data_IF_378608100951
#
_entry.id   IF_378608100951
#
_cell.length_a   1.000
_cell.length_b   1.000
_cell.length_c   1.000
_cell.angle_alpha   90.00
_cell.angle_beta   90.00
_cell.angle_gamma   90.00
#
_symmetry.space_group_name_H-M   'P 1'
#
loop_
_entity.id
_entity.type
_entity.pdbx_description
1 polymer ?
#
# COMPACT_ATOMS: atom_id res chain seq x y z
N UNK A 1 8.52 -13.02 7.45
CA UNK A 1 8.05 -14.46 6.96
C UNK A 1 9.08 -15.26 6.43
N UNK A 2 10.25 -14.23 5.80
CA UNK A 2 11.45 -14.62 5.18
C UNK A 2 11.12 -14.43 3.44
N UNK A 3 10.15 -13.70 3.26
CA UNK A 3 9.72 -13.59 1.34
C UNK A 3 9.62 -12.09 1.20
N UNK A 4 9.58 -11.74 0.13
CA UNK A 4 9.79 -10.24 -0.62
C UNK A 4 8.32 -10.26 -1.49
N UNK A 5 7.30 -9.86 -1.44
CA UNK A 5 6.16 -9.79 -2.35
C UNK A 5 6.84 -8.87 -3.75
N UNK A 6 5.95 -9.11 -4.56
CA UNK A 6 6.29 -7.70 -5.83
C UNK A 6 5.57 -7.82 -6.88
N UNK A 7 5.06 -7.72 -7.57
CA UNK A 7 4.61 -7.68 -8.59
C UNK A 7 5.46 -7.74 -10.19
N UNK A 8 5.15 -8.49 -11.01
CA UNK A 8 5.96 -8.31 -12.10
C UNK A 8 4.91 -8.47 -13.66
N UNK A 9 5.14 -7.11 -13.98
CA UNK A 9 4.15 -6.89 -15.26
C UNK A 9 4.66 -7.48 -16.49
N UNK A 10 3.85 -7.56 -17.48
CA UNK A 10 3.76 -8.04 -18.67
C UNK A 10 2.81 -7.26 -19.91
N UNK A 11 3.80 -7.15 -20.79
CA UNK A 11 2.47 -6.76 -21.77
C UNK A 11 1.91 -7.96 -22.89
N UNK A 12 0.28 -8.02 -22.89
CA UNK A 12 -0.28 -8.92 -23.72
C UNK A 12 -1.09 -8.06 -24.78
N UNK A 13 -0.79 -7.88 -25.55
CA UNK A 13 -1.69 -7.68 -26.90
C UNK A 13 -2.17 -6.02 -26.79
N UNK A 14 -1.37 -5.12 -26.39
CA UNK A 14 -1.52 -3.44 -25.73
C UNK A 14 -1.93 -3.37 -24.44
N UNK A 15 -2.32 -4.26 -23.81
CA UNK A 15 -2.89 -4.46 -21.91
C UNK A 15 -1.74 -4.64 -21.58
N UNK A 16 -1.35 -4.36 -20.11
CA UNK A 16 -0.84 -4.62 -18.77
C UNK A 16 -1.73 -5.57 -17.84
N UNK A 17 -0.72 -6.25 -17.53
CA UNK A 17 -1.28 -7.19 -16.73
C UNK A 17 -0.06 -7.80 -15.40
N UNK A 18 -0.15 -8.21 -14.41
CA UNK A 18 0.77 -8.30 -13.24
C UNK A 18 0.54 -9.86 -12.71
N UNK A 19 1.61 -10.35 -12.96
CA UNK A 19 1.69 -11.61 -11.96
C UNK A 19 2.21 -11.18 -10.31
N UNK A 20 1.85 -11.75 -9.39
CA UNK A 20 2.08 -11.44 -7.93
C UNK A 20 3.20 -12.41 -7.45
N UNK A 21 3.99 -12.23 -7.49
CA UNK A 21 5.53 -12.87 -6.94
C UNK A 21 6.16 -12.85 -5.72
N UNK A 22 6.45 -13.74 -5.15
CA UNK A 22 7.86 -13.93 -4.09
C UNK A 22 8.79 -14.23 -4.15
N UNK A 23 9.66 -13.59 -3.23
CA UNK A 23 11.35 -14.29 -4.03
C UNK A 23 11.76 -14.66 -1.93
N UNK A 24 12.04 -15.71 -1.83
CA UNK A 24 12.41 -16.10 0.00
C UNK A 24 13.84 -15.96 -0.26
N UNK A 25 13.89 -15.16 1.28
CA UNK A 25 14.99 -14.30 1.77
C UNK A 25 16.10 -15.11 1.68
N UNK A 26 16.12 -16.74 2.00
CA UNK A 26 17.11 -17.22 2.32
C UNK A 26 17.90 -18.11 1.17
N UNK A 27 17.55 -17.58 -0.26
CA UNK A 27 18.18 -18.30 -0.95
C UNK A 27 17.21 -18.09 -2.14
N UNK A 28 16.94 -17.23 -2.11
CA UNK A 28 16.69 -15.91 -3.53
C UNK A 28 15.53 -16.78 -4.39
N UNK A 29 14.55 -17.91 -3.95
CA UNK A 29 14.30 -18.25 -4.79
C UNK A 29 12.80 -17.49 -5.13
N UNK A 30 12.74 -17.52 -6.87
CA UNK A 30 11.33 -16.77 -7.02
C UNK A 30 10.50 -17.98 -7.39
N UNK A 31 9.11 -17.32 -6.93
CA UNK A 31 7.92 -17.97 -7.24
C UNK A 31 6.65 -17.20 -7.82
N UNK A 32 5.74 -17.44 -8.65
CA UNK A 32 4.84 -16.66 -8.74
C UNK A 32 3.79 -17.27 -7.51
N UNK A 33 3.05 -16.46 -6.83
CA UNK A 33 1.90 -17.03 -6.03
C UNK A 33 0.79 -16.73 -6.61
N UNK A 34 0.15 -15.59 -7.59
CA UNK A 34 -0.74 -15.67 -8.34
C UNK A 34 -0.48 -14.77 -9.98
N UNK A 35 -0.56 -16.01 -10.97
CA UNK A 35 -0.95 -15.74 -12.43
C UNK A 35 -1.80 -14.93 -12.79
N UNK A 36 -1.51 -13.67 -13.36
CA UNK A 36 -2.41 -13.18 -14.38
C UNK A 36 -2.75 -14.21 -15.15
N UNK A 37 -4.32 -14.04 -16.19
CA UNK A 37 -4.98 -15.24 -16.81
C UNK A 37 -3.79 -14.54 -18.23
N UNK A 38 -3.30 -15.58 -19.07
CA UNK A 38 -3.01 -15.46 -20.22
C UNK A 38 -3.78 -14.88 -21.38
N UNK A 39 -3.94 -13.62 -22.06
CA UNK A 39 -4.82 -13.47 -22.79
C UNK A 39 -5.45 -14.47 -24.18
N UNK A 40 -4.28 -15.18 -24.16
CA UNK A 40 -4.20 -16.20 -25.47
C UNK A 40 -5.17 -17.52 -24.68
N UNK A 41 -5.12 -17.23 -23.49
CA UNK A 41 -5.62 -18.70 -23.17
C UNK A 41 -7.34 -18.67 -23.01
N UNK A 42 -7.27 -17.33 -22.45
CA UNK A 42 -8.75 -16.51 -22.64
C UNK A 42 -9.54 -16.59 -23.82
N UNK A 43 -8.94 -16.49 -25.12
CA UNK A 43 -9.53 -15.86 -26.25
C UNK A 43 -9.93 -17.67 -26.99
N UNK A 44 -8.95 -18.55 -26.45
CA UNK A 44 -9.51 -20.09 -27.12
C UNK A 44 -10.64 -20.43 -25.49
N UNK A 45 -10.78 -20.27 -24.72
CA UNK A 45 -11.75 -20.83 -23.55
C UNK A 45 -13.07 -19.82 -23.74
N UNK A 46 -12.83 -18.52 -24.48
CA UNK A 46 -14.30 -17.76 -24.73
C UNK A 46 -15.32 -18.69 -25.56
N UNK A 47 -14.67 -19.37 -26.66
CA UNK A 47 -15.24 -20.20 -27.84
C UNK A 47 -16.27 -21.37 -26.99
N UNK A 48 -15.83 -21.47 -25.37
CA UNK A 48 -16.61 -22.81 -24.55
C UNK A 48 -17.67 -22.71 -23.38
N UNK A 49 -17.12 -21.02 -23.01
CA UNK A 49 -17.54 -20.25 -21.74
C UNK A 49 -17.85 -19.17 -21.93
N UNK A 50 -19.25 -18.61 -21.89
CA UNK A 50 -19.67 -17.25 -21.46
C UNK A 50 -19.56 -16.79 -19.89
N UNK A 51 -18.42 -17.46 -19.34
CA UNK A 51 -18.79 -16.65 -17.37
C UNK A 51 -17.15 -16.28 -16.97
N UNK A 52 -16.02 -15.58 -18.23
CA UNK A 52 -15.24 -14.75 -17.72
C UNK A 52 -15.35 -13.01 -18.30
N UNK A 53 -16.26 -12.19 -17.31
CA UNK A 53 -16.17 -10.93 -17.72
C UNK A 53 -15.09 -10.64 -16.55
N UNK A 54 -13.87 -11.17 -16.40
CA UNK A 54 -12.96 -10.58 -15.79
C UNK A 54 -12.28 -9.50 -16.22
N UNK A 55 -12.28 -8.14 -16.00
CA UNK A 55 -11.71 -6.82 -17.05
C UNK A 55 -10.45 -7.08 -16.58
N UNK A 56 -9.68 -6.67 -17.87
CA UNK A 56 -8.03 -7.45 -17.85
C UNK A 56 -7.50 -6.06 -16.40
N UNK A 57 -8.21 -5.56 -16.54
CA UNK A 57 -7.93 -4.44 -15.40
C UNK A 57 -7.95 -4.70 -14.28
N UNK A 58 -8.36 -5.61 -13.78
CA UNK A 58 -8.19 -6.67 -12.40
C UNK A 58 -7.19 -7.37 -12.12
N UNK A 59 -6.15 -7.34 -13.01
CA UNK A 59 -4.97 -8.27 -13.26
C UNK A 59 -3.77 -6.50 -12.92
N UNK A 60 -4.32 -5.49 -12.74
CA UNK A 60 -3.00 -4.41 -13.29
C UNK A 60 -3.50 -3.60 -11.53
N UNK A 61 -2.09 -3.85 -10.92
CA UNK A 61 -2.24 -3.47 -9.72
C UNK A 61 -1.14 -2.17 -9.07
N UNK A 62 -1.92 -1.18 -8.31
CA UNK A 62 -1.21 -0.16 -8.43
C UNK A 62 -0.42 0.14 -6.82
N UNK A 63 -1.27 -0.83 -5.88
CA UNK A 63 -0.38 -1.33 -4.32
C UNK A 63 -0.74 -2.95 -3.99
N UNK A 64 0.14 -2.69 -3.22
CA UNK A 64 -0.26 -4.22 -2.48
C UNK A 64 0.27 -4.18 -0.88
N UNK A 65 -0.82 -4.90 0.00
CA UNK A 65 -0.03 -4.89 1.40
C UNK A 65 -0.36 -6.11 1.85
N UNK A 66 0.42 -6.55 2.96
CA UNK A 66 0.39 -8.07 3.14
C UNK A 66 0.35 -7.82 4.87
N UNK A 67 -1.01 -8.90 5.48
CA UNK A 67 -1.63 -9.10 6.81
C UNK A 67 -1.55 -10.17 6.61
N UNK A 68 -0.69 -10.42 7.83
CA UNK A 68 -0.90 -12.09 8.30
C UNK A 68 -0.37 -13.35 6.88
N UNK A 69 -1.41 -14.36 6.49
CA UNK A 69 -1.36 -15.36 5.12
C UNK A 69 -2.30 -14.11 4.24
N UNK A 70 -2.44 -13.47 4.05
CA UNK A 70 -3.17 -13.02 2.97
C UNK A 70 -2.32 -11.41 2.17
N UNK A 71 -2.45 -11.67 0.61
CA UNK A 71 -1.87 -10.19 0.14
C UNK A 71 -3.58 -9.42 0.09
N UNK A 72 -3.53 -8.03 0.17
CA UNK A 72 -4.41 -7.32 -0.56
C UNK A 72 -4.16 -6.36 -1.65
N UNK A 73 -4.61 -6.47 -2.76
CA UNK A 73 -4.46 -5.80 -4.03
C UNK A 73 -5.20 -4.99 -4.29
N UNK A 74 -4.65 -3.88 -4.34
CA UNK A 74 -5.55 -2.76 -5.14
C UNK A 74 -5.07 -2.67 -6.84
N UNK A 75 -6.45 -2.61 -7.61
CA UNK A 75 -6.03 -2.27 -8.74
C UNK A 75 -6.16 -0.80 -9.47
N UNK A 76 -5.71 -1.12 -10.27
CA UNK A 76 -5.72 0.58 -11.73
C UNK A 76 -7.48 1.09 -11.50
N UNK A 77 -8.10 0.31 -11.68
CA UNK A 77 -9.53 0.19 -11.68
C UNK A 77 -10.36 0.98 -10.12
N UNK A 78 -9.05 0.61 -9.10
CA UNK A 78 -10.36 0.87 -7.94
C UNK A 78 -10.38 0.05 -7.10
N UNK A 79 -10.15 -1.34 -7.44
CA UNK A 79 -10.93 -2.68 -6.78
C UNK A 79 -9.56 -3.32 -5.79
N UNK A 80 -10.57 -3.66 -4.79
CA UNK A 80 -9.50 -4.47 -3.44
C UNK A 80 -9.49 -5.56 -3.65
N UNK A 81 -8.62 -6.71 -3.86
CA UNK A 81 -8.98 -8.22 -3.71
C UNK A 81 -8.26 -8.37 -2.55
N UNK A 82 -8.40 -9.52 -1.83
CA UNK A 82 -7.68 -10.22 -1.07
C UNK A 82 -7.83 -11.60 -2.02
N UNK A 83 -5.92 -12.28 -1.34
CA UNK A 83 -5.13 -13.10 -2.17
C UNK A 83 -5.30 -14.07 -0.58
N UNK A 84 -5.76 -15.18 -0.79
CA UNK A 84 -5.52 -16.33 0.45
C UNK A 84 -3.65 -16.78 -0.19
N UNK A 85 -2.59 -16.75 0.70
CA UNK A 85 -1.38 -17.16 0.46
C UNK A 85 -1.08 -18.30 0.69
N UNK A 86 -2.56 -19.61 1.30
CA UNK A 86 -2.56 -21.10 2.22
C UNK A 86 -3.09 -21.79 0.61
N UNK A 87 -4.55 -21.13 0.06
CA UNK A 87 -5.22 -21.76 -0.93
C UNK A 87 -4.71 -21.13 -2.40
N UNK A 88 -4.53 -19.83 -2.67
CA UNK A 88 -4.33 -19.39 -3.88
C UNK A 88 -5.52 -18.34 -4.06
N UNK A 89 -6.43 -18.46 -3.80
CA UNK A 89 -7.23 -18.09 -4.00
C UNK A 89 -7.66 -16.29 -3.82
N UNK A 90 -8.30 -15.95 -4.79
CA UNK A 90 -8.67 -14.51 -4.59
C UNK A 90 -9.93 -14.06 -4.79
N UNK A 91 -10.15 -13.00 -3.93
CA UNK A 91 -11.80 -12.75 -4.33
C UNK A 91 -11.65 -11.36 -4.19
N UNK A 92 -12.86 -10.63 -4.59
CA UNK A 92 -13.00 -9.43 -4.52
C UNK A 92 -13.37 -9.19 -3.26
N UNK A 93 -12.63 -7.96 -2.52
CA UNK A 93 -12.99 -7.38 -1.35
C UNK A 93 -14.36 -6.42 -1.01
N UNK A 94 -13.97 -5.26 -1.77
CA UNK A 94 -14.92 -4.01 -2.40
C UNK A 94 -14.46 -3.25 -3.76
N UNK A 95 -14.93 -2.40 -3.85
CA UNK A 95 -14.81 -1.50 -5.40
C UNK A 95 -15.42 -0.22 -4.87
N UNK A 96 -14.37 0.84 -5.47
CA UNK A 96 -14.64 2.13 -5.45
C UNK A 96 -14.44 3.46 -6.87
N UNK A 97 -15.52 4.10 -6.42
CA UNK A 97 -15.13 4.64 -7.64
C UNK A 97 -13.50 5.81 -8.12
N UNK A 98 -12.96 5.77 -6.96
CA UNK A 98 -11.94 6.24 -6.71
C UNK A 98 -10.88 6.26 -5.29
N UNK A 99 -9.59 5.49 -5.59
CA UNK A 99 -8.82 5.48 -4.24
C UNK A 99 -7.92 6.60 -4.15
N UNK A 100 -7.52 7.33 -3.50
CA UNK A 100 -6.54 8.35 -3.68
C UNK A 100 -5.19 7.99 -3.08
N UNK A 101 -4.37 7.62 -3.37
CA UNK A 101 -2.78 6.42 -2.93
C UNK A 101 -3.25 5.21 -3.24
N UNK A 102 -2.47 4.88 -2.21
CA UNK A 102 -2.42 3.29 -1.41
C UNK A 102 -3.58 2.81 -0.44
N UNK A 103 -4.00 1.69 -0.72
CA UNK A 103 -4.34 1.22 0.51
C UNK A 103 -3.33 1.06 1.73
N UNK A 104 -3.80 0.82 3.22
CA UNK A 104 -2.96 0.62 4.33
C UNK A 104 -3.70 -0.92 4.80
N UNK A 105 -3.38 -1.80 5.13
CA UNK A 105 -3.87 -2.71 6.41
C UNK A 105 -3.38 -2.82 7.48
N UNK A 106 -3.99 -3.01 8.46
CA UNK A 106 -3.26 -3.21 9.95
C UNK A 106 -4.77 -4.09 10.40
N UNK A 107 -4.66 -4.68 11.33
CA UNK A 107 -5.02 -5.93 12.26
C UNK A 107 -6.56 -6.84 11.15
N UNK A 108 -6.22 -6.50 9.82
CA UNK A 108 -7.05 -6.79 9.13
C UNK A 108 -8.36 -5.95 8.62
N UNK A 109 -8.49 -4.74 9.01
CA UNK A 109 -8.80 -3.54 8.44
C UNK A 109 -8.42 -2.96 7.50
N UNK A 110 -8.87 -2.59 5.71
CA UNK A 110 -8.63 -2.26 4.93
C UNK A 110 -8.66 -0.69 5.33
N UNK A 111 -7.94 0.08 5.23
CA UNK A 111 -7.52 2.38 5.49
C UNK A 111 -7.32 2.69 4.11
N UNK A 112 -7.79 3.55 3.48
CA UNK A 112 -7.72 4.59 2.41
C UNK A 112 -8.62 5.93 2.49
N UNK A 113 -8.27 6.85 1.68
CA UNK A 113 -9.05 7.81 0.93
C UNK A 113 -9.84 7.63 -0.36
N UNK A 114 -11.19 8.13 -0.04
CA UNK A 114 -12.41 8.22 -0.81
C UNK A 114 -11.87 8.98 -2.50
N UNK A 115 -12.56 9.12 -3.26
CA UNK A 115 -12.85 10.47 -3.98
C UNK A 115 -12.57 12.20 -3.18
N UNK A 116 -13.27 11.89 -2.16
CA UNK A 116 -13.39 13.16 -1.67
C UNK A 116 -12.40 13.34 -0.45
N UNK A 117 -11.36 12.83 -1.00
CA UNK A 117 -10.31 12.49 0.42
C UNK A 117 -10.47 12.39 1.68
N UNK A 118 -11.68 11.79 2.30
CA UNK A 118 -12.26 11.56 3.41
C UNK A 118 -11.45 10.07 3.71
N UNK A 119 -11.20 10.03 5.01
CA UNK A 119 -10.02 8.45 5.25
C UNK A 119 -11.52 7.39 5.97
N UNK A 120 -11.32 6.67 4.78
CA UNK A 120 -12.30 5.47 5.06
C UNK A 120 -11.88 4.13 5.71
N UNK A 121 -12.31 3.58 6.61
CA UNK A 121 -12.23 2.34 7.11
C UNK A 121 -12.85 1.12 6.70
N UNK A 122 -12.65 -0.01 5.93
CA UNK A 122 -13.39 -1.36 5.58
C UNK A 122 -13.05 -2.00 6.75
N UNK A 123 -14.58 -2.64 7.71
CA UNK A 123 -14.28 -3.44 8.59
C UNK A 123 -15.93 -4.38 7.92
N UNK A 124 -15.45 -6.04 6.97
CA UNK A 124 -16.65 -6.20 6.44
C UNK A 124 -17.64 -5.25 5.63
N UNK A 125 -17.70 -3.81 6.57
CA UNK A 125 -18.25 -2.36 5.89
C UNK A 125 -17.24 -1.18 5.95
N UNK A 126 -18.24 -0.03 4.89
CA UNK A 126 -17.33 0.85 4.78
C UNK A 126 -17.65 2.08 5.93
N UNK A 127 -16.85 2.57 6.59
CA UNK A 127 -17.31 3.50 7.67
C UNK A 127 -15.94 4.92 7.54
N UNK A 128 -16.59 5.70 7.29
CA UNK A 128 -16.13 7.31 7.03
C UNK A 128 -15.47 7.51 8.06
N UNK A 129 -13.92 7.62 8.59
CA UNK A 129 -13.80 7.79 9.82
C UNK A 129 -13.34 9.33 10.17
N UNK A 130 -13.73 10.07 9.14
CA UNK A 130 -13.61 11.94 9.04
C UNK A 130 -14.08 12.83 7.69
N UNK A 131 -15.08 13.54 7.96
CA UNK A 131 -15.18 14.51 6.83
C UNK A 131 -14.09 15.05 6.31
N UNK A 132 -13.35 14.92 7.12
CA UNK A 132 -12.15 16.38 6.43
C UNK A 132 -11.35 15.28 5.08
N UNK A 133 -11.33 16.34 4.26
CA UNK A 133 -10.57 16.18 2.89
C UNK A 133 -8.47 16.01 3.08
N UNK A 134 -7.99 14.88 2.74
CA UNK A 134 -6.76 15.13 3.08
C UNK A 134 -6.10 14.68 1.52
N UNK A 135 -4.83 14.31 1.15
CA UNK A 135 -4.41 14.12 0.12
C UNK A 135 -3.44 13.04 0.08
N UNK A 136 -2.88 12.88 1.46
CA UNK A 136 -1.75 11.38 1.31
C UNK A 136 -2.19 10.71 2.80
N UNK A 137 -1.76 9.44 2.66
CA UNK A 137 -2.33 8.67 4.10
C UNK A 137 -1.16 7.82 4.21
N UNK A 138 -0.60 7.75 5.30
CA UNK A 138 0.59 6.85 5.79
C UNK A 138 -0.23 6.15 6.91
N UNK A 139 0.34 5.03 7.22
CA UNK A 139 0.11 4.07 8.57
C UNK A 139 0.77 3.23 8.81
N UNK A 140 1.42 3.18 10.12
CA UNK A 140 1.80 2.37 11.36
C UNK A 140 1.14 0.89 11.60
N UNK A 141 1.74 0.16 13.30
CA UNK A 141 0.56 -0.54 13.28
C UNK A 141 -0.61 -0.38 14.19
N UNK A 142 -0.15 0.98 14.63
CA UNK A 142 -1.36 1.41 15.82
C UNK A 142 -1.89 3.04 14.85
N UNK A 143 -1.65 3.48 13.93
CA UNK A 143 -2.18 4.57 13.54
C UNK A 143 -2.53 4.83 12.13
N UNK A 144 -2.81 5.25 11.83
CA UNK A 144 -3.21 5.76 10.22
C UNK A 144 -3.13 7.27 10.41
N UNK A 145 -2.30 7.88 9.39
CA UNK A 145 -2.09 9.65 9.55
C UNK A 145 -2.71 10.07 8.36
N UNK A 146 -3.13 10.95 8.12
CA UNK A 146 -3.98 11.30 7.04
C UNK A 146 -3.68 12.79 7.06
N UNK A 147 -3.10 13.74 6.01
CA UNK A 147 -2.73 14.72 5.52
C UNK A 147 -3.26 15.99 4.74
N UNK A 148 -3.44 16.56 4.61
CA UNK A 148 -3.44 18.13 3.66
C UNK A 148 -2.36 19.10 3.59
N UNK A 149 -2.41 19.78 3.15
CA UNK A 149 -0.96 20.03 2.82
C UNK A 149 -0.46 21.34 3.60
N UNK A 150 -1.13 21.43 4.89
CA UNK A 150 -0.54 22.07 6.24
C UNK A 150 -0.62 21.23 7.34
N UNK A 151 -1.71 20.23 7.80
CA UNK A 151 -1.39 19.62 8.47
C UNK A 151 -1.58 18.00 8.84
N UNK A 152 -1.22 17.32 9.55
CA UNK A 152 -1.30 15.81 9.73
C UNK A 152 -2.15 15.55 10.94
N UNK A 153 -3.39 14.48 10.80
CA UNK A 153 -4.07 13.85 12.07
C UNK A 153 -3.99 12.94 11.95
N UNK A 154 -3.35 11.96 13.00
CA UNK A 154 -3.58 10.10 13.24
C UNK A 154 -4.81 9.97 14.05
N UNK A 155 -5.34 8.50 13.05
CA UNK A 155 -6.40 7.76 14.36
C UNK A 155 -5.72 6.48 14.25
N UNK A 156 -6.27 6.71 15.90
CA UNK A 156 -6.02 5.07 16.57
C UNK A 156 -6.61 4.32 15.78
N UNK A 157 -6.33 3.18 15.10
CA UNK A 157 -6.88 1.59 14.37
C UNK A 157 -7.73 0.99 15.67
N UNK A 158 -7.21 1.45 16.93
CA UNK A 158 -8.87 0.28 17.98
C UNK A 158 -9.64 0.92 18.05
N UNK A 159 -9.92 2.43 17.78
CA UNK A 159 -10.85 2.90 18.64
C UNK A 159 -11.77 4.03 17.03
N UNK A 160 -10.40 4.28 16.62
CA UNK A 160 -11.03 5.34 15.49
C UNK A 160 -10.69 6.97 15.75
N UNK A 161 -10.20 7.41 17.31
CA UNK A 161 -10.14 8.67 17.71
C UNK A 161 -8.98 9.30 17.25
N UNK A 162 -9.41 10.43 17.56
CA UNK A 162 -8.49 11.72 16.14
C UNK A 162 -7.83 12.54 17.30
N UNK A 163 -6.51 12.41 16.54
CA UNK A 163 -5.48 13.52 16.94
C UNK A 163 -4.68 14.60 15.93
N UNK A 164 -4.61 15.64 16.10
CA UNK A 164 -3.51 16.47 15.61
C UNK A 164 -2.48 15.99 15.46
N UNK A 165 -1.48 15.35 14.83
CA UNK A 165 -0.07 15.24 14.78
C UNK A 165 1.09 16.13 14.24
N UNK A 166 0.65 16.90 13.80
CA UNK A 166 1.76 17.81 13.28
C UNK A 166 1.34 19.20 12.30
N UNK A 167 1.65 19.76 12.44
CA UNK A 167 1.39 21.14 12.17
C UNK A 167 2.26 20.91 10.77
N UNK A 168 2.28 20.08 9.88
CA UNK A 168 2.52 19.43 8.62
C UNK A 168 1.79 19.09 7.44
N UNK A 169 2.24 19.26 6.58
CA UNK A 169 1.48 17.90 5.24
C UNK A 169 2.05 17.20 4.90
N UNK A 170 1.52 16.69 3.76
CA UNK A 170 2.39 15.17 2.67
C UNK A 170 2.95 14.28 3.77
N UNK A 171 2.34 13.54 4.82
CA UNK A 171 2.50 12.09 5.31
C UNK A 171 3.14 11.07 4.41
N UNK A 172 4.18 10.71 4.38
CA UNK A 172 4.26 9.92 2.97
C UNK A 172 4.23 8.59 3.77
N UNK A 173 5.32 8.36 4.34
CA UNK A 173 5.21 6.81 5.13
C UNK A 173 5.50 7.20 6.78
N UNK A 174 4.56 6.04 7.38
CA UNK A 174 4.96 6.14 8.83
C UNK A 174 5.40 4.48 9.12
N UNK A 175 5.94 4.36 10.20
CA UNK A 175 6.46 3.03 11.01
C UNK A 175 7.02 3.27 12.40
N UNK A 176 6.20 2.53 13.30
CA UNK A 176 6.73 2.56 14.70
C UNK A 176 6.39 4.35 15.24
N UNK A 177 5.20 5.22 15.08
CA UNK A 177 4.91 6.09 15.24
C UNK A 177 6.18 7.04 15.40
N UNK A 178 6.62 6.61 14.14
CA UNK A 178 7.48 7.96 13.59
C UNK A 178 6.90 8.03 12.19
N UNK A 179 6.98 9.21 11.77
CA UNK A 179 6.53 10.22 10.15
C UNK A 179 7.58 10.62 9.52
N UNK A 180 7.38 10.36 8.02
CA UNK A 180 8.01 10.98 6.93
C UNK A 180 7.35 11.73 6.20
N UNK A 181 7.96 12.97 5.82
CA UNK A 181 7.10 13.87 5.34
C UNK A 181 7.78 14.19 3.25
N UNK A 182 7.09 14.55 2.94
CA UNK A 182 7.33 15.36 1.18
C UNK A 182 7.86 16.21 1.30
N UNK A 183 8.10 16.87 2.55
CA UNK A 183 9.16 18.18 2.92
C UNK A 183 10.65 17.44 3.49
N UNK A 184 11.02 16.25 3.33
CA UNK A 184 12.10 15.45 3.72
C UNK A 184 12.72 15.58 5.26
N UNK A 185 11.10 15.89 6.06
CA UNK A 185 11.36 16.06 7.67
C UNK A 185 10.58 14.40 7.97
N UNK A 186 11.49 14.65 9.30
CA UNK A 186 10.83 13.28 9.80
C UNK A 186 10.53 13.36 11.27
N UNK A 187 9.77 13.40 11.52
CA UNK A 187 9.34 13.18 13.24
C UNK A 187 9.13 12.00 14.04
N UNK A 188 9.57 11.91 15.21
CA UNK A 188 9.14 10.73 16.13
C UNK A 188 7.87 11.16 16.38
N UNK A 189 7.76 9.87 17.54
CA UNK A 189 6.30 9.63 18.10
C UNK A 189 5.38 10.50 18.67
N UNK A 190 6.66 11.31 19.62
CA UNK A 190 6.14 12.52 20.27
C UNK A 190 6.21 14.27 19.32
N UNK A 191 6.19 13.80 17.88
CA UNK A 191 6.18 14.71 17.49
C UNK A 191 7.63 15.96 17.24
N UNK A 192 8.75 15.28 17.71
CA UNK A 192 9.66 15.81 17.71
C UNK A 192 10.34 15.82 16.45
N UNK A 193 10.67 16.75 15.63
CA UNK A 193 11.73 16.68 14.32
C UNK A 193 12.69 16.03 14.84
N UNK A 194 13.11 14.81 14.19
CA UNK A 194 14.55 14.58 13.82
C UNK A 194 15.36 14.63 12.69
N UNK A 195 16.34 15.25 12.71
CA UNK A 195 17.45 15.40 11.55
C UNK A 195 17.88 14.03 10.83
N UNK A 196 17.53 14.27 9.62
CA UNK A 196 18.20 13.16 8.52
C UNK A 196 19.45 13.63 8.03
N UNK A 197 20.33 12.56 7.97
CA UNK A 197 21.63 12.96 6.96
C UNK A 197 21.03 12.96 5.79
N UNK A 198 21.28 13.88 5.18
CA UNK A 198 20.90 14.85 3.97
C UNK A 198 21.51 13.53 2.77
N UNK A 199 19.93 13.39 2.20
CA UNK A 199 20.02 12.80 0.95
C UNK A 199 19.92 13.96 -0.14
N UNK A 200 21.30 14.05 -0.53
CA UNK A 200 21.44 14.94 -1.89
C UNK A 200 20.65 14.96 -2.95
N UNK A 201 20.32 13.58 -3.11
CA UNK A 201 19.12 12.41 -3.92
C UNK A 201 18.91 11.22 -3.73
N UNK A 202 18.18 10.21 -4.05
CA UNK A 202 17.83 8.92 -3.31
C UNK A 202 16.15 8.75 -2.74
N UNK A 203 16.42 7.22 -3.23
CA UNK A 203 14.77 6.79 -2.21
C UNK A 203 15.50 6.67 -0.92
N UNK A 204 14.25 7.26 -0.14
CA UNK A 204 14.00 7.44 1.57
C UNK A 204 12.86 6.17 1.72
N UNK A 205 13.28 5.10 2.83
CA UNK A 205 12.61 3.94 3.48
C UNK A 205 12.62 4.58 5.17
N UNK A 206 11.33 4.01 5.15
CA UNK A 206 11.08 3.74 7.09
C UNK A 206 11.36 2.10 6.84
N UNK A 207 12.04 1.78 7.86
CA UNK A 207 12.03 0.75 8.70
C UNK A 207 12.67 0.09 10.08
N UNK A 208 11.61 -0.64 11.35
CA UNK A 208 12.43 0.02 12.42
C UNK A 208 12.51 0.93 12.93
N UNK A 209 11.42 2.15 12.61
CA UNK A 209 11.38 3.05 12.99
C UNK A 209 12.93 3.91 12.71
N UNK A 210 13.82 3.88 11.13
CA UNK A 210 14.65 4.35 11.31
C UNK A 210 14.38 4.90 10.14
N UNK A 211 15.12 5.94 9.72
CA UNK A 211 15.00 6.24 7.94
C UNK A 211 16.07 5.75 7.49
N UNK A 212 15.71 4.96 6.49
CA UNK A 212 17.04 4.46 6.00
C UNK A 212 17.72 5.35 3.78
N UNK A 213 18.09 6.12 4.09
CA UNK A 213 18.63 6.89 2.42
C UNK A 213 19.11 5.65 1.83
N UNK A 214 18.99 5.60 0.37
CA UNK A 214 19.63 4.88 -0.50
C UNK A 214 20.26 6.35 -1.82
N UNK A 215 21.03 6.03 -1.63
CA UNK A 215 21.74 7.26 -2.84
C UNK A 215 21.87 6.69 -3.79
N UNK A 216 22.27 7.26 -5.35
CA UNK A 216 22.09 7.01 -6.63
C UNK A 216 23.24 6.03 -6.96
N UNK A 217 24.32 5.89 -6.14
CA UNK A 217 25.62 4.92 -5.83
C UNK A 217 24.89 3.54 -5.60
N UNK A 218 23.76 3.95 -4.61
CA UNK A 218 23.69 2.58 -4.37
C UNK A 218 23.77 2.27 -2.56
N UNK A 219 24.60 3.45 -2.22
CA UNK A 219 24.74 3.51 -1.00
C UNK A 219 23.73 2.98 0.26
N UNK A 220 23.60 2.56 0.94
CA UNK A 220 22.55 3.00 2.29
C UNK A 220 23.09 3.58 3.74
N UNK A 221 22.26 4.70 4.03
CA UNK A 221 22.80 5.64 5.10
C UNK A 221 21.38 5.34 6.05
N UNK A 222 21.96 5.25 7.37
CA UNK A 222 20.78 4.88 8.38
C UNK A 222 20.84 6.39 9.07
N UNK A 223 19.56 6.59 9.75
CA UNK A 223 19.76 7.89 10.48
C UNK A 223 19.78 6.92 11.94
N UNK A 224 20.85 7.53 12.95
CA UNK A 224 20.91 7.62 14.44
C UNK A 224 19.95 6.94 14.95
N UNK A 225 19.80 6.59 16.37
CA UNK A 225 18.35 6.19 17.22
C UNK A 225 18.26 7.06 18.00
#
# INVERSE_FOLDING_TARGET
>A
DGYLYYTESFENGGTYTDNVCRIRLSDYYKETVLAAPDAQRLSRYLDLLTIWSGDSDDYSYSGMCKYQNNLYLQTNNYKVFVLDLNTGTRRLLFSENYINGNISVIDGKVFYLNSDGNPVCFDNEKKIISERMFYAIASDREYIYCSNNSVTYRYKVSDLSEEKFADKGEAYMADRSCVYFGDGTYMDAYGKQVEIPQAESGSVFLANGRVIVKNDDGALRFSDK
#
